data_IF_993904553895
#
_entry.id   IF_993904553895
#
_cell.length_a   1.000
_cell.length_b   1.000
_cell.length_c   1.000
_cell.angle_alpha   90.00
_cell.angle_beta   90.00
_cell.angle_gamma   90.00
#
_symmetry.space_group_name_H-M   'P 1'
#
loop_
_entity.id
_entity.type
_entity.pdbx_description
1 polymer ?
#
# COMPACT_ATOMS: atom_id res chain seq x y z
N UNK A 1 -13.35 -2.50 26.27
CA UNK A 1 -12.16 -1.72 26.23
C UNK A 1 -11.05 -2.44 24.92
N UNK A 2 -11.05 -2.24 23.77
CA UNK A 2 -10.32 -3.27 23.00
C UNK A 2 -9.00 -3.76 23.38
N UNK A 3 -8.39 -4.45 22.93
CA UNK A 3 -7.54 -5.19 23.46
C UNK A 3 -6.14 -3.82 23.48
N UNK A 4 -6.02 -3.17 22.15
CA UNK A 4 -5.75 -1.82 22.15
C UNK A 4 -5.43 -0.95 22.81
N UNK A 5 -6.11 -0.82 23.68
CA UNK A 5 -6.39 0.42 25.09
C UNK A 5 -5.41 -0.08 26.13
N UNK A 6 -5.74 -1.50 26.30
CA UNK A 6 -5.03 -2.33 27.48
C UNK A 6 -3.55 -1.86 26.71
N UNK A 7 -3.15 -2.38 26.08
CA UNK A 7 -1.48 -2.26 25.22
C UNK A 7 -1.15 -0.69 25.62
N UNK A 8 -1.77 0.15 24.74
CA UNK A 8 -1.56 1.45 25.21
C UNK A 8 -0.81 2.10 26.45
N UNK A 9 -2.27 1.49 27.31
CA UNK A 9 -2.55 2.52 28.55
C UNK A 9 -0.70 1.68 29.37
N UNK A 10 -0.70 0.30 29.28
CA UNK A 10 0.82 -0.19 29.56
C UNK A 10 1.95 0.03 29.24
N UNK A 11 2.18 0.34 27.86
CA UNK A 11 3.45 1.37 27.52
C UNK A 11 3.30 2.79 28.33
N UNK A 12 2.08 3.78 28.44
CA UNK A 12 2.44 4.65 28.74
C UNK A 12 2.65 4.51 30.25
N UNK A 13 2.31 3.76 30.85
CA UNK A 13 2.19 3.62 32.48
C UNK A 13 3.87 3.12 32.43
N UNK A 14 4.45 2.19 31.59
CA UNK A 14 5.51 2.29 31.96
C UNK A 14 7.12 2.70 31.33
N UNK A 15 6.43 4.34 30.73
CA UNK A 15 7.06 5.52 30.31
C UNK A 15 6.87 6.13 31.27
N UNK A 16 5.95 6.62 31.85
CA UNK A 16 5.95 7.29 33.06
C UNK A 16 6.37 6.75 34.31
N UNK A 17 7.21 5.16 34.53
CA UNK A 17 7.88 4.63 35.55
C UNK A 17 9.56 4.71 34.92
N UNK A 18 9.80 4.17 34.29
CA UNK A 18 11.10 4.73 33.46
C UNK A 18 11.50 6.23 33.72
N UNK A 19 10.41 7.89 33.24
CA UNK A 19 10.55 9.22 33.27
C UNK A 19 11.14 9.20 34.77
N UNK A 20 10.23 8.83 36.03
CA UNK A 20 10.23 8.53 37.45
C UNK A 20 12.08 8.24 37.82
N UNK A 21 12.27 6.55 37.52
CA UNK A 21 13.46 6.09 37.68
C UNK A 21 14.24 7.02 37.41
N UNK A 22 14.47 8.00 35.86
CA UNK A 22 15.37 8.53 35.50
C UNK A 22 16.07 9.65 36.54
N UNK A 23 14.46 10.93 36.60
CA UNK A 23 14.22 12.09 37.38
C UNK A 23 15.40 11.70 39.13
N UNK A 24 15.21 10.44 39.32
CA UNK A 24 15.74 10.52 40.80
C UNK A 24 17.18 9.53 40.47
N UNK A 25 17.54 9.11 39.25
CA UNK A 25 18.87 8.91 39.11
C UNK A 25 19.50 9.91 38.92
N UNK A 26 19.05 11.00 38.56
CA UNK A 26 19.92 12.32 37.87
C UNK A 26 20.12 13.53 39.10
N UNK A 27 18.64 13.31 40.02
CA UNK A 27 18.97 13.65 41.28
C UNK A 27 19.56 13.41 42.14
N UNK A 28 20.25 11.90 42.40
CA UNK A 28 21.26 11.18 43.10
C UNK A 28 22.50 11.56 42.83
N UNK A 29 22.97 11.92 41.23
CA UNK A 29 24.22 12.06 40.48
C UNK A 29 24.26 13.82 41.20
N UNK A 30 23.66 14.46 40.65
CA UNK A 30 23.87 16.12 41.44
C UNK A 30 23.85 16.02 42.50
N UNK A 31 23.35 15.69 43.49
CA UNK A 31 23.64 15.35 45.19
C UNK A 31 25.20 14.67 45.37
N UNK A 32 25.52 13.79 44.31
CA UNK A 32 26.54 13.22 44.77
C UNK A 32 28.06 14.16 44.53
N UNK A 33 27.66 14.88 43.26
CA UNK A 33 28.58 15.84 42.79
C UNK A 33 28.47 16.93 43.31
N UNK A 34 27.32 17.52 44.13
CA UNK A 34 26.85 18.73 45.01
C UNK A 34 27.98 19.01 46.27
N UNK A 35 27.56 17.08 46.92
CA UNK A 35 28.28 16.62 47.83
C UNK A 35 30.04 16.96 47.72
N UNK A 36 30.24 16.95 47.00
CA UNK A 36 31.93 17.15 46.45
C UNK A 36 32.70 18.31 47.07
N UNK A 37 31.51 19.42 46.92
CA UNK A 37 31.68 20.83 46.69
C UNK A 37 31.09 21.43 47.79
N UNK A 38 30.80 21.00 49.02
CA UNK A 38 29.81 21.92 50.01
C UNK A 38 30.69 23.11 51.14
N UNK A 39 32.24 23.40 50.49
CA UNK A 39 32.23 24.49 51.22
C UNK A 39 32.10 25.80 50.36
N UNK A 40 31.80 25.85 49.14
CA UNK A 40 31.83 26.92 48.91
C UNK A 40 30.65 27.69 47.64
N UNK A 41 29.28 27.43 48.07
CA UNK A 41 27.89 27.64 47.09
C UNK A 41 26.82 28.18 47.36
N UNK A 42 26.58 29.61 46.88
CA UNK A 42 25.82 30.43 47.29
C UNK A 42 24.27 29.82 46.36
N UNK A 43 23.39 30.63 46.79
CA UNK A 43 22.02 30.81 46.15
C UNK A 43 21.90 30.37 44.46
N UNK A 44 22.78 30.93 43.52
CA UNK A 44 22.73 30.96 41.86
C UNK A 44 23.12 29.38 41.40
N UNK A 45 23.52 28.90 42.71
CA UNK A 45 23.55 27.37 41.98
C UNK A 45 22.43 26.56 42.22
N UNK A 46 21.67 26.49 42.71
CA UNK A 46 20.10 25.90 42.96
C UNK A 46 19.66 26.30 42.04
N UNK A 47 19.82 27.18 41.71
CA UNK A 47 18.92 28.30 40.47
C UNK A 47 19.12 27.45 39.14
N UNK A 48 20.66 27.07 39.28
CA UNK A 48 20.52 26.76 37.96
C UNK A 48 20.88 24.99 37.68
N UNK A 49 20.76 24.60 38.66
CA UNK A 49 20.28 22.87 38.82
C UNK A 49 18.39 22.73 38.25
N UNK A 50 17.92 23.97 38.97
CA UNK A 50 16.80 23.67 38.65
C UNK A 50 16.07 24.06 37.21
N UNK A 51 17.08 24.87 36.51
CA UNK A 51 16.95 24.96 34.94
C UNK A 51 16.90 23.68 34.27
N UNK A 52 18.43 23.56 34.51
CA UNK A 52 18.79 22.09 33.90
C UNK A 52 18.16 21.09 33.67
N UNK A 53 17.85 20.20 35.16
CA UNK A 53 17.06 19.41 35.54
C UNK A 53 15.53 19.84 34.53
N UNK A 54 14.97 20.53 34.67
CA UNK A 54 14.01 21.13 33.98
C UNK A 54 14.01 21.28 32.21
N UNK A 55 15.14 21.43 32.09
CA UNK A 55 15.58 21.37 30.71
C UNK A 55 15.41 20.25 30.34
N UNK A 56 15.89 19.54 30.62
CA UNK A 56 16.51 17.90 30.49
C UNK A 56 15.08 17.25 30.54
N UNK A 57 14.49 17.34 31.89
CA UNK A 57 12.90 16.89 31.68
C UNK A 57 12.06 17.16 30.65
N UNK A 58 12.04 18.26 30.10
CA UNK A 58 11.04 18.55 28.77
C UNK A 58 11.54 18.13 27.72
N UNK A 59 12.77 18.39 27.31
CA UNK A 59 13.28 17.32 25.79
C UNK A 59 13.00 16.10 26.28
N UNK A 60 12.92 15.09 27.32
CA UNK A 60 13.05 13.81 27.44
C UNK A 60 11.07 13.51 27.17
N UNK A 61 10.16 14.35 27.81
CA UNK A 61 9.28 14.65 27.82
C UNK A 61 8.48 14.63 26.32
N UNK A 62 9.16 15.40 25.50
CA UNK A 62 9.25 16.15 23.76
C UNK A 62 9.68 14.58 23.04
N UNK A 63 10.70 13.87 23.64
CA UNK A 63 11.31 12.91 22.51
C UNK A 63 9.94 11.89 22.65
N UNK A 64 9.57 11.41 24.12
CA UNK A 64 8.27 10.32 24.38
C UNK A 64 7.20 10.85 23.51
N UNK A 65 6.91 11.73 23.17
CA UNK A 65 5.73 12.47 22.80
C UNK A 65 5.45 12.54 21.24
N UNK A 66 6.79 12.98 20.45
CA UNK A 66 7.13 12.76 19.27
C UNK A 66 7.57 11.29 18.96
N UNK A 67 7.46 10.29 19.48
CA UNK A 67 7.77 8.99 19.56
C UNK A 67 6.73 8.39 19.66
N UNK A 68 5.99 8.58 20.27
CA UNK A 68 4.40 7.91 20.88
C UNK A 68 3.59 8.48 19.51
N UNK A 69 3.60 9.80 19.31
CA UNK A 69 2.87 10.31 18.13
C UNK A 69 3.55 9.35 16.73
N UNK A 70 4.64 9.03 16.66
CA UNK A 70 5.32 8.89 15.66
C UNK A 70 4.82 7.28 15.47
N UNK A 71 4.86 6.61 16.72
CA UNK A 71 4.30 5.00 16.41
C UNK A 71 2.35 5.12 16.53
N UNK A 72 1.84 6.10 16.29
CA UNK A 72 0.26 6.13 16.61
C UNK A 72 -0.24 6.95 15.06
N UNK A 73 0.50 7.47 13.89
CA UNK A 73 0.64 8.30 13.01
C UNK A 73 0.92 6.92 12.19
N UNK A 74 1.79 6.04 12.43
CA UNK A 74 2.60 5.11 11.43
C UNK A 74 1.15 3.71 11.66
N UNK A 75 0.42 3.60 12.90
CA UNK A 75 -0.90 2.75 12.92
C UNK A 75 -1.90 2.97 12.72
N UNK A 76 -2.13 4.61 12.45
CA UNK A 76 -3.74 5.46 11.87
C UNK A 76 -3.53 5.01 10.34
N UNK A 77 -2.27 5.31 9.52
CA UNK A 77 -2.25 4.96 8.41
C UNK A 77 -2.21 3.07 8.15
N UNK A 78 -2.24 2.15 9.17
CA UNK A 78 -2.47 1.06 9.40
C UNK A 78 -4.26 0.52 9.35
N UNK A 79 -4.50 1.39 10.29
CA UNK A 79 -5.84 1.23 10.79
C UNK A 79 -7.35 1.89 10.12
N UNK A 80 -7.00 2.56 9.26
CA UNK A 80 -7.53 3.55 8.64
C UNK A 80 -7.82 3.11 7.49
N UNK A 81 -7.22 1.99 6.54
CA UNK A 81 -7.62 1.08 5.34
C UNK A 81 -8.64 0.21 5.47
N UNK A 82 -8.91 0.74 6.22
CA UNK A 82 -10.58 -0.67 5.21
C UNK A 82 -11.01 0.08 4.35
N UNK A 83 -10.45 -0.74 3.29
CA UNK A 83 -10.61 -0.26 1.75
C UNK A 83 -10.14 0.70 1.00
N UNK A 84 -9.11 1.68 1.45
CA UNK A 84 -8.22 2.74 1.05
C UNK A 84 -6.99 1.94 0.27
N UNK A 85 -7.19 1.03 0.31
CA UNK A 85 -5.53 0.10 0.01
C UNK A 85 -5.54 0.50 -1.73
N UNK A 86 -4.84 1.02 -2.59
CA UNK A 86 -4.83 0.99 -3.88
C UNK A 86 -3.95 -0.32 -4.00
N UNK A 87 -4.10 -1.24 -4.24
CA UNK A 87 -3.46 -2.63 -4.36
C UNK A 87 -3.19 -2.20 -5.65
N UNK A 88 -2.11 -2.51 -6.31
CA UNK A 88 -1.28 -2.54 -7.51
C UNK A 88 -0.87 -4.04 -7.97
N UNK A 89 -1.14 -4.92 -9.15
CA UNK A 89 -0.52 -6.08 -9.35
C UNK A 89 -0.35 -6.55 -10.55
N UNK A 90 0.13 -6.19 -11.64
CA UNK A 90 0.68 -6.91 -12.11
C UNK A 90 0.86 -8.18 -12.76
N UNK A 91 0.43 -9.01 -13.34
CA UNK A 91 0.52 -10.64 -13.44
C UNK A 91 1.58 -10.60 -14.81
N UNK A 92 2.31 -11.10 -14.58
CA UNK A 92 3.07 -12.04 -15.96
C UNK A 92 3.21 -12.90 -16.17
N UNK A 93 3.98 -13.80 -16.99
CA UNK A 93 3.99 -15.11 -17.14
C UNK A 93 5.09 -15.92 -15.63
N UNK A 94 6.45 -15.17 -15.43
CA UNK A 94 7.30 -15.99 -14.25
C UNK A 94 7.00 -15.35 -13.01
N UNK A 95 6.57 -13.90 -12.95
CA UNK A 95 6.30 -12.74 -11.63
C UNK A 95 4.89 -12.11 -11.63
N UNK A 96 5.12 -11.64 -10.75
CA UNK A 96 4.27 -10.94 -10.33
C UNK A 96 4.88 -9.51 -9.84
N UNK A 97 4.30 -8.49 -9.95
CA UNK A 97 4.43 -6.89 -9.41
C UNK A 97 3.60 -6.48 -8.69
N UNK A 98 2.99 -6.57 -6.82
CA UNK A 98 3.00 -6.26 -5.96
C UNK A 98 3.75 -4.64 -5.91
N UNK A 99 2.74 -3.68 -5.74
CA UNK A 99 3.45 -2.36 -5.80
C UNK A 99 4.56 -2.09 -5.70
N UNK A 100 5.37 -1.65 -5.53
CA UNK A 100 6.83 -1.76 -5.54
C UNK A 100 7.77 -2.67 -5.32
N UNK A 101 7.40 -4.32 -5.47
CA UNK A 101 8.06 -5.46 -5.25
C UNK A 101 8.00 -6.26 -6.33
N UNK A 102 8.80 -6.75 -6.94
CA UNK A 102 8.74 -8.09 -8.35
C UNK A 102 8.57 -9.30 -7.23
N UNK A 103 8.09 -10.21 -7.24
CA UNK A 103 8.33 -11.37 -7.33
C UNK A 103 8.56 -12.21 -7.80
N UNK A 104 9.35 -13.06 -8.40
CA UNK A 104 9.57 -13.99 -9.28
C UNK A 104 9.84 -15.37 -9.08
N UNK A 105 8.94 -16.33 -9.75
CA UNK A 105 8.72 -17.79 -9.74
C UNK A 105 9.52 -18.70 -11.59
N UNK A 106 9.91 -19.91 -10.69
CA UNK A 106 10.17 -20.67 -11.62
C UNK A 106 9.69 -21.35 -12.76
N UNK A 107 8.44 -21.28 -12.16
CA UNK A 107 7.30 -21.49 -13.41
C UNK A 107 6.15 -20.32 -13.61
N UNK A 108 5.20 -20.45 -14.49
CA UNK A 108 4.30 -19.63 -15.18
C UNK A 108 3.18 -19.35 -13.95
N UNK A 109 2.97 -18.29 -13.63
CA UNK A 109 1.48 -17.72 -12.88
C UNK A 109 0.39 -17.97 -13.28
N UNK A 110 -0.48 -19.11 -13.02
CA UNK A 110 -1.67 -19.57 -13.37
C UNK A 110 -2.99 -18.29 -13.10
N UNK A 111 -2.76 -18.29 -11.77
CA UNK A 111 -3.56 -17.30 -10.97
C UNK A 111 -3.16 -16.53 -10.20
N UNK A 112 -3.71 -15.87 -9.34
CA UNK A 112 -3.58 -14.77 -7.77
C UNK A 112 -4.84 -14.95 -7.41
N UNK A 113 -4.72 -14.78 -6.19
CA UNK A 113 -6.02 -14.65 -5.21
C UNK A 113 -5.52 -13.63 -3.72
N UNK A 114 -5.98 -12.66 -4.05
CA UNK A 114 -6.29 -11.65 -2.35
C UNK A 114 -6.56 -11.84 -1.60
N UNK A 115 -6.53 -12.06 -0.23
CA UNK A 115 -7.30 -12.61 0.78
C UNK A 115 -6.68 -11.71 1.74
N UNK A 116 -7.44 -10.30 2.68
CA UNK A 116 -6.51 -9.71 3.38
C UNK A 116 -5.42 -8.76 3.51
N UNK A 117 -4.50 -9.35 3.90
CA UNK A 117 -2.95 -9.46 3.56
C UNK A 117 -2.22 -10.51 3.13
N UNK A 118 -2.50 -11.06 2.47
CA UNK A 118 -1.69 -12.39 1.64
C UNK A 118 -2.46 -12.38 0.56
N UNK A 119 -1.31 -12.24 -0.61
CA UNK A 119 -1.80 -13.18 -1.88
C UNK A 119 -1.35 -14.11 -2.33
N UNK A 120 -1.85 -15.54 -2.65
CA UNK A 120 -2.04 -16.37 -2.82
C UNK A 120 -1.97 -16.50 -4.23
N UNK A 121 -0.36 -17.42 -5.03
CA UNK A 121 -0.25 -17.62 -6.21
C UNK A 121 -0.12 -19.15 -6.69
N UNK A 122 -0.92 -19.46 -7.39
CA UNK A 122 -0.91 -20.42 -8.41
C UNK A 122 -0.09 -20.24 -9.40
N UNK A 123 1.20 -21.67 -9.53
CA UNK A 123 1.66 -21.57 -10.78
C UNK A 123 0.74 -22.40 -11.98
N UNK A 124 1.43 -22.67 -12.77
CA UNK A 124 0.81 -24.09 -14.24
C UNK A 124 1.05 -25.03 -13.34
N UNK A 125 2.13 -25.61 -12.83
CA UNK A 125 2.91 -26.81 -11.84
C UNK A 125 1.76 -27.02 -11.07
N UNK A 126 1.61 -26.38 -10.67
CA UNK A 126 0.25 -26.20 -9.42
C UNK A 126 0.71 -26.06 -8.06
N UNK A 127 2.41 -25.55 -8.01
CA UNK A 127 2.60 -25.22 -6.73
C UNK A 127 1.90 -23.87 -6.63
N UNK A 128 2.03 -23.70 -5.04
CA UNK A 128 1.20 -22.76 -4.29
C UNK A 128 2.10 -22.23 -3.39
N UNK A 129 1.98 -20.36 -3.88
CA UNK A 129 3.14 -19.38 -2.77
C UNK A 129 2.07 -18.58 -2.23
N UNK A 130 2.30 -18.26 -1.02
CA UNK A 130 1.96 -17.48 -0.21
C UNK A 130 3.00 -16.33 -0.32
N UNK A 131 2.29 -14.62 -0.42
CA UNK A 131 3.31 -13.92 -0.37
C UNK A 131 2.67 -12.47 0.27
N UNK A 132 3.35 -11.90 0.94
CA UNK A 132 3.15 -10.81 1.88
C UNK A 132 2.93 -9.69 0.94
N UNK A 133 2.01 -8.55 1.57
CA UNK A 133 2.02 -7.14 0.48
C UNK A 133 3.70 -6.63 1.01
N UNK A 134 4.43 -7.12 1.22
CA UNK A 134 6.15 -6.29 1.12
C UNK A 134 6.58 -7.43 0.10
N UNK A 135 5.87 -7.92 -0.69
CA UNK A 135 6.11 -9.24 -1.88
C UNK A 135 7.42 -10.56 -0.96
N UNK A 136 7.43 -10.26 0.10
CA UNK A 136 8.14 -11.30 0.91
C UNK A 136 7.29 -12.99 0.57
N UNK A 137 8.25 -14.15 0.22
CA UNK A 137 7.09 -15.71 0.00
C UNK A 137 7.19 -16.03 1.72
N UNK A 138 6.40 -16.23 2.12
CA UNK A 138 5.72 -16.28 3.85
C UNK A 138 5.55 -18.37 3.59
N UNK A 139 4.98 -18.78 2.67
CA UNK A 139 4.55 -20.38 2.89
C UNK A 139 4.67 -20.87 1.17
N UNK A 140 5.34 -21.51 1.10
CA UNK A 140 5.37 -22.57 -0.33
C UNK A 140 4.72 -24.13 -0.11
N UNK A 141 3.50 -24.36 -0.29
CA UNK A 141 2.77 -25.87 -0.80
C UNK A 141 2.68 -26.34 -1.99
N UNK A 142 3.10 -27.57 -2.52
CA UNK A 142 3.34 -28.23 -3.13
C UNK A 142 1.49 -28.98 -3.99
N UNK A 143 0.94 -28.72 -3.04
CA UNK A 143 -0.88 -28.87 -3.16
C UNK A 143 -1.56 -28.39 -3.83
N UNK A 144 -2.18 -28.51 -5.60
CA UNK A 144 -2.76 -27.90 -6.16
C UNK A 144 -4.09 -27.10 -5.46
N UNK A 145 -3.99 -25.71 -4.96
CA UNK A 145 -5.29 -25.30 -4.26
C UNK A 145 -6.26 -26.04 -5.30
N UNK A 146 -7.41 -26.40 -3.93
CA UNK A 146 -9.05 -26.31 -4.08
C UNK A 146 -9.72 -24.64 -4.24
N UNK A 147 -10.50 -24.73 -5.06
CA UNK A 147 -11.63 -23.57 -4.75
C UNK A 147 -12.31 -23.44 -3.31
N UNK A 148 -12.26 -24.69 -2.88
CA UNK A 148 -13.18 -24.60 -1.33
C UNK A 148 -11.76 -25.06 -0.16
N UNK A 149 -10.63 -24.55 -0.24
CA UNK A 149 -9.67 -24.16 0.48
C UNK A 149 -9.68 -22.97 0.94
N UNK A 150 -10.37 -21.90 -0.12
CA UNK A 150 -10.57 -20.45 0.07
C UNK A 150 -11.49 -19.98 1.44
N UNK A 151 -11.65 -19.47 2.44
CA UNK A 151 -12.07 -18.72 3.85
C UNK A 151 -13.08 -17.31 2.88
N UNK A 152 -13.76 -17.50 3.50
CA UNK A 152 -15.43 -16.37 3.18
C UNK A 152 -14.93 -14.79 2.78
N UNK A 153 -13.30 -15.08 3.45
CA UNK A 153 -12.68 -13.61 3.29
C UNK A 153 -11.41 -13.79 2.03
N UNK A 154 -12.51 -14.06 0.97
CA UNK A 154 -11.67 -14.18 -0.38
C UNK A 154 -11.86 -12.53 -0.68
N UNK A 155 -11.49 -11.76 -1.57
CA UNK A 155 -11.53 -10.11 -2.03
C UNK A 155 -11.74 -10.29 -3.34
N UNK A 156 -10.17 -11.14 -4.24
CA UNK A 156 -10.02 -11.00 -5.54
C UNK A 156 -9.91 -12.06 -6.21
N UNK A 157 -9.85 -12.57 -7.23
CA UNK A 157 -8.91 -13.94 -7.90
C UNK A 157 -9.00 -13.38 -9.42
N UNK A 158 -7.79 -13.49 -9.64
CA UNK A 158 -7.56 -13.84 -11.12
C UNK A 158 -7.39 -14.66 -11.78
N UNK A 159 -8.14 -15.21 -13.12
CA UNK A 159 -7.24 -16.25 -13.78
C UNK A 159 -7.84 -15.97 -15.64
N UNK A 160 -6.24 -15.81 -15.58
CA UNK A 160 -6.73 -14.98 -17.32
C UNK A 160 -7.48 -14.35 -17.37
N UNK A 161 -8.56 -14.35 -18.41
CA UNK A 161 -9.78 -13.60 -18.76
C UNK A 161 -10.84 -13.44 -17.77
N UNK A 162 -10.74 -14.06 -16.89
CA UNK A 162 -12.01 -13.86 -15.54
C UNK A 162 -11.34 -13.46 -14.15
N UNK A 163 -12.40 -12.68 -13.87
CA UNK A 163 -12.49 -11.65 -12.44
C UNK A 163 -13.27 -12.56 -11.72
N UNK A 164 -13.38 -12.80 -10.73
CA UNK A 164 -13.65 -13.83 -9.29
C UNK A 164 -13.70 -12.78 -8.26
N UNK A 165 -14.77 -12.28 -7.44
CA UNK A 165 -14.56 -11.73 -6.53
C UNK A 165 -15.99 -12.06 -5.59
N UNK A 166 -15.93 -12.12 -4.58
CA UNK A 166 -16.85 -12.45 -3.42
C UNK A 166 -17.82 -13.94 -4.08
N UNK A 167 -18.76 -13.36 -4.31
CA UNK A 167 -19.81 -14.52 -4.96
C UNK A 167 -20.24 -14.08 -6.85
N UNK A 168 -19.70 -13.12 -6.90
CA UNK A 168 -19.78 -12.58 -8.82
C UNK A 168 -18.65 -12.94 -9.29
N UNK A 169 -18.86 -13.31 -10.84
CA UNK A 169 -17.14 -13.58 -11.76
C UNK A 169 -17.89 -12.83 -12.82
N UNK A 170 -16.68 -11.83 -13.51
CA UNK A 170 -16.94 -11.26 -14.63
C UNK A 170 -16.21 -11.66 -15.66
N UNK A 171 -16.43 -11.60 -17.17
CA UNK A 171 -15.44 -12.30 -18.33
C UNK A 171 -15.26 -11.22 -19.07
N UNK A 172 -14.11 -11.48 -19.56
CA UNK A 172 -13.59 -10.16 -19.86
C UNK A 172 -13.09 -10.98 -21.29
N UNK A 173 -13.17 -10.30 -23.48
CA UNK A 173 -12.63 -10.49 -24.14
C UNK A 173 -11.16 -11.35 -23.83
N UNK A 174 -10.49 -10.77 -23.57
CA UNK A 174 -8.96 -10.60 -23.68
C UNK A 174 -8.76 -10.93 -21.80
N UNK A 175 -7.39 -11.71 -21.75
CA UNK A 175 -6.30 -11.89 -20.25
C UNK A 175 -6.49 -10.47 -19.87
N UNK A 176 -6.74 -10.46 -18.23
CA UNK A 176 -6.47 -9.38 -17.51
C UNK A 176 -5.30 -9.50 -16.83
N UNK A 177 -4.57 -8.25 -17.68
CA UNK A 177 -2.35 -8.11 -17.23
C UNK A 177 -2.64 -7.74 -16.45
N UNK A 178 -3.24 -6.40 -15.47
CA UNK A 178 -2.92 -5.91 -14.00
C UNK A 178 -4.75 -5.23 -13.71
N UNK A 179 -4.38 -5.06 -12.33
CA UNK A 179 -5.44 -4.09 -11.89
C UNK A 179 -4.79 -3.77 -10.46
N UNK A 180 -6.14 -2.76 -10.39
CA UNK A 180 -6.22 -1.34 -9.53
C UNK A 180 -7.20 -1.83 -8.21
N UNK A 181 -7.41 -2.06 -7.18
CA UNK A 181 -8.49 -2.34 -5.78
C UNK A 181 -8.35 -1.13 -5.81
N UNK A 182 -9.60 -0.26 -6.16
CA UNK A 182 -9.96 1.56 -5.42
C UNK A 182 -11.38 1.36 -4.96
N UNK A 183 -11.39 1.79 -4.08
CA UNK A 183 -12.92 1.57 -2.57
C UNK A 183 -13.72 0.83 -3.18
N UNK A 184 -14.83 0.91 -3.95
CA UNK A 184 -15.84 -0.10 -4.17
C UNK A 184 -15.96 -0.58 -5.27
N UNK A 185 -15.08 -0.92 -6.10
CA UNK A 185 -14.56 -0.79 -7.50
C UNK A 185 -13.16 -1.32 -7.83
N UNK A 186 -12.56 -2.49 -8.72
CA UNK A 186 -11.93 -3.05 -9.05
C UNK A 186 -11.18 -2.53 -10.92
N UNK A 187 -10.63 -2.00 -10.88
CA UNK A 187 -9.96 -1.23 -12.24
C UNK A 187 -9.45 -2.51 -13.13
N UNK A 188 -10.00 -2.87 -13.78
CA UNK A 188 -8.85 -3.98 -14.86
C UNK A 188 -8.54 -3.22 -16.21
N UNK A 189 -7.12 -3.70 -16.18
CA UNK A 189 -6.26 -3.81 -17.49
C UNK A 189 -6.36 -4.92 -18.32
N UNK A 190 -6.51 -4.76 -19.47
CA UNK A 190 -6.55 -6.61 -20.75
C UNK A 190 -5.38 -6.59 -21.24
N UNK A 191 -4.87 -7.62 -20.92
CA UNK A 191 -3.69 -7.25 -22.77
C UNK A 191 -3.75 -6.75 -23.66
N UNK A 192 -2.58 -6.58 -24.26
CA UNK A 192 -2.72 -6.01 -25.87
C UNK A 192 -3.65 -6.62 -26.77
N UNK A 193 -4.22 -5.86 -27.01
CA UNK A 193 -5.38 -5.90 -28.97
C UNK A 193 -4.24 -5.64 -29.58
N UNK A 194 -4.27 -6.49 -30.69
CA UNK A 194 -3.47 -6.57 -31.85
C UNK A 194 -3.18 -5.06 -32.27
N UNK A 195 -1.84 -4.51 -32.72
CA UNK A 195 -1.93 -3.28 -33.48
C UNK A 195 -2.86 -2.62 -35.16
N UNK A 196 -3.58 -3.87 -35.09
CA UNK A 196 -4.34 -3.68 -36.19
C UNK A 196 -6.15 -3.74 -35.79
N UNK A 197 -6.14 -3.88 -34.20
CA UNK A 197 -7.30 -3.78 -32.86
C UNK A 197 -8.02 -1.77 -33.66
N UNK A 198 -9.39 -1.93 -33.61
CA UNK A 198 -10.14 -0.98 -34.06
C UNK A 198 -10.31 -0.05 -33.14
N UNK A 199 -10.41 1.18 -32.96
CA UNK A 199 -10.72 2.63 -32.08
C UNK A 199 -11.20 2.37 -31.18
N UNK A 200 -12.26 1.25 -31.01
CA UNK A 200 -12.73 0.93 -29.88
C UNK A 200 -12.56 -0.37 -28.77
N UNK A 201 -11.28 -0.64 -29.49
CA UNK A 201 -10.79 -2.26 -28.90
C UNK A 201 -9.31 -1.38 -27.96
N UNK A 202 -8.88 -0.76 -28.51
CA UNK A 202 -7.85 -0.10 -27.76
C UNK A 202 -7.81 0.75 -26.11
N UNK A 203 -9.33 0.60 -26.23
CA UNK A 203 -9.68 1.58 -24.38
C UNK A 203 -9.36 0.24 -23.88
N UNK A 204 -9.03 -0.40 -23.13
CA UNK A 204 -8.50 -1.60 -22.89
C UNK A 204 -8.90 -1.35 -20.94
N UNK A 205 -9.31 -0.33 -20.55
CA UNK A 205 -9.19 -0.33 -18.87
C UNK A 205 -10.57 0.40 -18.84
N UNK A 206 -11.39 -0.91 -17.77
CA UNK A 206 -12.40 -1.26 -17.12
C UNK A 206 -12.44 -0.76 -15.72
N UNK A 207 -13.49 -0.17 -15.53
CA UNK A 207 -13.51 -0.49 -13.87
C UNK A 207 -15.27 -1.21 -13.87
N UNK A 208 -14.88 -2.33 -12.59
CA UNK A 208 -16.44 -3.26 -12.72
C UNK A 208 -16.52 -2.83 -10.58
N UNK A 209 -17.68 -2.76 -10.54
CA UNK A 209 -18.28 -2.74 -9.26
C UNK A 209 -18.13 -4.11 -8.48
N UNK A 210 -18.52 -4.13 -7.09
CA UNK A 210 -18.45 -4.74 -6.14
C UNK A 210 -20.07 -6.34 -6.46
N UNK A 211 -20.48 -5.68 -7.52
CA UNK A 211 -21.51 -6.48 -7.81
C UNK A 211 -21.30 -7.21 -8.92
N UNK A 212 -20.50 -7.01 -9.45
CA UNK A 212 -20.22 -7.68 -11.01
C UNK A 212 -20.63 -7.08 -12.42
N UNK A 213 -21.05 -5.97 -12.39
CA UNK A 213 -20.91 -4.65 -12.94
C UNK A 213 -20.19 -4.05 -13.93
N UNK A 214 -19.83 -4.31 -15.32
CA UNK A 214 -19.03 -3.11 -15.76
C UNK A 214 -19.57 -1.84 -15.35
N UNK A 215 -19.11 -1.04 -14.73
CA UNK A 215 -19.66 0.24 -14.73
C UNK A 215 -19.11 1.88 -15.70
N UNK A 216 -17.53 1.49 -15.78
CA UNK A 216 -17.10 2.35 -17.19
C UNK A 216 -16.18 1.54 -17.59
N UNK A 217 -15.75 2.31 -18.96
CA UNK A 217 -14.76 1.98 -19.97
C UNK A 217 -14.01 3.02 -20.23
N UNK A 218 -12.80 2.78 -20.10
CA UNK A 218 -12.01 4.34 -20.26
C UNK A 218 -12.12 4.98 -21.62
N UNK A 219 -12.20 6.35 -21.26
CA UNK A 219 -12.81 7.36 -22.41
C UNK A 219 -11.80 7.12 -23.36
N UNK A 220 -12.59 7.27 -25.10
CA UNK A 220 -11.69 6.89 -26.22
C UNK A 220 -10.95 7.96 -26.63
N UNK A 221 -9.56 7.60 -27.00
CA UNK A 221 -8.39 8.55 -26.38
C UNK A 221 -8.51 9.29 -28.01
N UNK A 222 -9.13 8.73 -28.89
CA UNK A 222 -9.32 9.97 -30.10
C UNK A 222 -10.30 10.76 -30.07
N UNK A 223 -11.11 10.96 -29.74
CA UNK A 223 -12.04 12.17 -28.55
C UNK A 223 -11.36 12.77 -28.24
N UNK A 224 -10.74 12.21 -27.13
CA UNK A 224 -10.00 13.65 -26.33
C UNK A 224 -8.72 14.05 -26.74
N UNK A 225 -7.79 13.21 -27.40
CA UNK A 225 -6.49 13.96 -28.11
C UNK A 225 -6.76 13.26 -29.43
N UNK A 226 -6.90 14.34 -30.16
CA UNK A 226 -7.76 13.78 -31.72
C UNK A 226 -6.60 14.48 -32.67
N UNK A 227 -5.37 14.91 -31.75
CA UNK A 227 -4.35 15.74 -32.70
C UNK A 227 -2.87 14.45 -32.74
N UNK A 228 -3.55 13.56 -31.76
CA UNK A 228 -2.66 12.08 -32.20
C UNK A 228 -3.17 11.12 -33.30
N UNK A 229 -2.55 10.88 -34.08
CA UNK A 229 -2.88 9.99 -35.55
C UNK A 229 -2.27 8.79 -34.87
N UNK A 230 -1.19 8.30 -33.92
CA UNK A 230 -1.15 7.22 -33.44
C UNK A 230 -1.85 6.46 -32.14
N UNK A 231 -2.92 5.53 -32.41
CA UNK A 231 -3.49 4.94 -31.24
C UNK A 231 -2.62 3.44 -30.98
N UNK A 232 -2.69 3.88 -29.44
CA UNK A 232 -2.27 2.55 -28.87
C UNK A 232 -2.82 1.68 -27.51
N UNK A 233 -2.83 0.80 -27.07
CA UNK A 233 -3.22 0.36 -26.13
C UNK A 233 -2.43 0.81 -25.12
N UNK A 234 -3.43 0.86 -23.64
CA UNK A 234 -2.89 1.60 -22.56
C UNK A 234 -1.82 -0.05 -21.80
N UNK A 235 -0.75 0.15 -21.67
CA UNK A 235 0.27 -0.78 -21.05
C UNK A 235 0.48 -0.72 -20.32
N UNK A 236 0.09 0.42 -19.28
CA UNK A 236 0.16 0.10 -17.51
C UNK A 236 -0.78 0.99 -17.14
N UNK A 237 -1.10 0.76 -16.04
CA UNK A 237 -2.49 1.17 -15.37
C UNK A 237 -1.62 1.44 -13.66
N UNK A 238 -1.36 2.60 -13.07
CA UNK A 238 -0.88 3.03 -12.27
C UNK A 238 -2.19 3.93 -11.30
N UNK A 239 -2.23 3.63 -10.13
CA UNK A 239 -2.83 4.71 -9.09
C UNK A 239 -2.04 5.57 -7.84
N UNK A 240 -1.52 6.63 -8.01
CA UNK A 240 -0.62 7.25 -7.19
C UNK A 240 -0.94 8.92 -6.84
N UNK A 241 -0.70 9.35 -5.72
CA UNK A 241 -1.75 10.57 -4.93
C UNK A 241 -2.69 10.83 -5.78
N UNK A 242 -4.05 9.97 -5.85
CA UNK A 242 -4.97 9.73 -6.16
C UNK A 242 -5.86 10.43 -7.57
N UNK A 243 -4.34 9.50 -8.65
CA UNK A 243 -4.38 9.63 -9.74
C UNK A 243 -4.55 8.02 -10.35
N UNK A 244 -5.68 8.35 -11.17
CA UNK A 244 -5.25 7.29 -12.24
C UNK A 244 -4.39 7.34 -13.43
N UNK A 245 -3.46 6.69 -13.38
CA UNK A 245 -1.91 7.39 -14.41
C UNK A 245 -2.26 6.27 -15.10
N UNK A 246 -2.13 6.25 -16.50
CA UNK A 246 -2.17 5.15 -18.02
C UNK A 246 -1.14 5.15 -18.98
N UNK A 247 -0.48 4.89 -19.29
CA UNK A 247 0.31 4.74 -19.87
C UNK A 247 0.19 3.92 -21.19
N UNK A 248 0.40 4.21 -22.11
CA UNK A 248 0.43 3.64 -23.88
C UNK A 248 1.56 3.08 -24.23
N UNK A 249 1.79 2.36 -25.28
CA UNK A 249 3.11 1.34 -25.68
C UNK A 249 3.93 3.05 -26.59
N UNK A 250 3.34 3.85 -26.64
CA UNK A 250 3.97 5.04 -27.45
C UNK A 250 5.09 5.90 -25.73
N UNK A 251 4.97 5.59 -24.57
CA UNK A 251 5.46 6.02 -23.60
C UNK A 251 4.99 7.16 -22.93
N UNK A 252 3.72 7.73 -23.39
CA UNK A 252 2.73 8.87 -22.95
C UNK A 252 2.38 8.45 -21.84
N UNK A 253 1.88 8.94 -20.90
CA UNK A 253 0.96 9.15 -19.73
C UNK A 253 -0.07 10.23 -19.84
N UNK A 254 -1.33 9.29 -19.41
CA UNK A 254 -2.59 10.35 -19.02
C UNK A 254 -2.81 9.79 -17.59
N UNK A 255 -4.05 11.18 -17.41
CA UNK A 255 -4.38 11.20 -15.84
C UNK A 255 -6.37 10.91 -16.55
N UNK A 256 -6.47 9.77 -16.06
CA UNK A 256 -8.11 9.32 -15.96
C UNK A 256 -8.59 9.67 -14.62
N UNK A 257 -9.84 10.22 -14.23
CA UNK A 257 -10.66 9.58 -13.29
C UNK A 257 -10.86 8.49 -12.76
N UNK A 258 -11.09 8.09 -11.73
CA UNK A 258 -10.92 6.83 -11.53
C UNK A 258 -12.69 6.37 -11.23
N UNK A 259 -13.30 7.77 -11.06
CA UNK A 259 -14.58 7.42 -10.64
C UNK A 259 -15.36 7.12 -11.64
N UNK A 260 -15.25 7.72 -12.83
CA UNK A 260 -16.06 7.42 -14.59
C UNK A 260 -14.96 7.07 -15.69
N UNK A 261 -13.73 6.91 -15.24
CA UNK A 261 -13.26 6.70 -16.55
C UNK A 261 -12.51 8.01 -17.48
N UNK A 262 -13.23 9.28 -16.91
CA UNK A 262 -12.87 10.55 -18.01
C UNK A 262 -11.28 10.97 -18.12
N UNK A 263 -11.28 11.29 -19.22
CA UNK A 263 -9.70 12.01 -19.78
C UNK A 263 -9.28 13.34 -18.54
N UNK A 264 -8.74 13.32 -17.93
CA UNK A 264 -8.47 14.65 -16.71
C UNK A 264 -7.39 15.59 -17.37
N UNK A 265 -6.04 15.07 -18.06
CA UNK A 265 -4.83 15.96 -18.39
C UNK A 265 -3.81 14.58 -18.81
N UNK A 266 -2.96 15.04 -19.45
CA UNK A 266 -1.67 14.44 -20.28
C UNK A 266 -0.61 15.02 -19.31
N UNK A 267 0.11 13.97 -19.03
CA UNK A 267 1.66 14.46 -18.26
C UNK A 267 2.54 14.61 -19.39
N UNK A 268 3.00 15.83 -19.67
CA UNK A 268 4.40 15.91 -20.62
C UNK A 268 5.10 15.88 -19.90
N UNK A 269 6.01 14.92 -20.05
CA UNK A 269 7.42 13.98 -19.44
C UNK A 269 8.21 15.24 -20.07
N UNK A 270 8.79 16.32 -18.78
CA UNK A 270 10.47 16.43 -19.24
C UNK A 270 11.55 15.74 -18.49
N UNK A 271 11.28 14.96 -19.03
CA UNK A 271 12.55 13.78 -18.83
C UNK A 271 13.93 14.27 -18.67
N UNK A 272 14.43 13.51 -17.58
CA UNK A 272 15.55 11.91 -18.74
C UNK A 272 15.46 11.05 -17.42
N UNK A 273 14.91 9.66 -17.35
CA UNK A 273 15.17 8.50 -17.32
C UNK A 273 15.87 8.20 -15.69
#
# INVERSE_FOLDING_TARGET
MTQFTKSFLWRFILDIILLGIFVRFCQNIILTITSRFISTYSTPFLVIEAIVVSAISMLFICFITYWNIGVISKKDCYHNEEYSMVLRMIISEKWIHINSYDVCFDYNVKSVIIIKQKIIVQLEIGDLYAVDMAGNIIEKNNKPFQRSDLDKDFIVEINQNNLYFNNSAVYFEHNIYSFVLFDDRIIVQLNELDASAKSDEIDNVYAVDMEGNIIWRIQNKERVCPEYKFISPYVMINYIDGELIVNDFNGFRFVFSPDDGTFVKRIQSLRPW
#
